data_IF_826412809312
#
_entry.id   IF_826412809312
#
_cell.length_a   1.000
_cell.length_b   1.000
_cell.length_c   1.000
_cell.angle_alpha   90.00
_cell.angle_beta   90.00
_cell.angle_gamma   90.00
#
_symmetry.space_group_name_H-M   'P 1'
#
loop_
_entity.id
_entity.type
_entity.pdbx_description
1 polymer ?
#
# COMPACT_ATOMS: atom_id res chain seq x y z
N UNK A 1 -34.40 -5.24 9.05
CA UNK A 1 -33.84 -3.68 9.55
C UNK A 1 -32.35 -3.71 9.98
N UNK A 2 -31.65 -3.05 9.05
CA UNK A 2 -30.16 -2.77 9.42
C UNK A 2 -29.89 -1.82 10.66
N UNK A 3 -29.31 -2.48 11.52
CA UNK A 3 -28.79 -1.82 13.11
C UNK A 3 -27.91 -1.36 12.93
N UNK A 4 -28.07 -0.13 12.89
CA UNK A 4 -26.88 1.15 12.28
C UNK A 4 -25.99 0.56 14.00
N UNK A 5 -24.95 -0.06 14.12
CA UNK A 5 -24.11 0.46 15.45
C UNK A 5 -23.63 1.36 15.59
N UNK A 6 -24.19 1.86 17.05
CA UNK A 6 -23.54 3.63 17.49
C UNK A 6 -22.21 2.65 18.08
N UNK A 7 -21.31 3.74 17.75
CA UNK A 7 -19.83 2.97 18.33
C UNK A 7 -20.22 4.43 19.48
N UNK A 8 -19.85 3.80 20.75
CA UNK A 8 -19.67 5.19 22.32
C UNK A 8 -18.31 5.29 21.96
N UNK A 9 -17.11 4.89 21.48
CA UNK A 9 -16.01 4.95 21.64
C UNK A 9 -15.72 6.64 21.43
N UNK A 10 -14.69 6.88 22.05
CA UNK A 10 -14.30 8.35 21.88
C UNK A 10 -13.27 8.21 20.51
N UNK A 11 -12.46 7.37 20.43
CA UNK A 11 -11.32 6.70 19.98
C UNK A 11 -11.46 5.66 18.76
N UNK A 12 -11.16 5.69 17.79
CA UNK A 12 -11.03 4.13 16.76
C UNK A 12 -9.80 3.02 17.72
N UNK A 13 -10.31 2.03 17.91
CA UNK A 13 -9.68 0.88 18.37
C UNK A 13 -8.96 0.70 17.48
N UNK A 14 -7.40 0.16 17.69
CA UNK A 14 -6.39 -0.84 16.86
C UNK A 14 -5.96 -1.67 17.68
N UNK A 15 -5.52 -3.11 17.19
CA UNK A 15 -4.81 -3.96 17.76
C UNK A 15 -3.46 -3.57 17.30
N UNK A 16 -2.58 -2.73 17.02
CA UNK A 16 -1.52 -1.97 16.90
C UNK A 16 -1.23 -1.97 15.34
N UNK A 17 0.08 -1.23 15.61
CA UNK A 17 0.87 -0.97 14.25
C UNK A 17 1.76 -2.08 13.90
N UNK A 18 1.69 -2.49 12.80
CA UNK A 18 3.16 -3.47 12.44
C UNK A 18 3.62 -2.93 11.06
N UNK A 19 5.10 -3.20 11.08
CA UNK A 19 5.93 -2.52 9.81
C UNK A 19 6.53 -3.31 9.06
N UNK A 20 6.72 -3.33 7.45
CA UNK A 20 7.67 -3.89 7.10
C UNK A 20 8.41 -2.91 6.26
N UNK A 21 9.53 -3.00 6.75
CA UNK A 21 10.84 -2.40 6.16
C UNK A 21 11.57 -2.85 4.87
N UNK A 22 12.66 -2.15 4.32
CA UNK A 22 13.44 -2.23 3.29
C UNK A 22 13.25 -3.03 2.16
N UNK A 23 11.84 -2.60 1.87
CA UNK A 23 11.16 -2.56 0.31
C UNK A 23 11.33 -1.59 -0.83
N UNK A 24 11.15 -1.61 -1.46
CA UNK A 24 10.93 -0.92 -2.61
C UNK A 24 9.47 -0.67 -3.67
N UNK A 25 9.12 0.55 -3.87
CA UNK A 25 7.91 0.64 -4.42
C UNK A 25 8.26 1.13 -5.84
N UNK A 26 7.52 0.12 -6.75
CA UNK A 26 7.70 0.41 -8.28
C UNK A 26 5.95 0.14 -8.53
N UNK A 27 5.94 1.52 -9.56
CA UNK A 27 4.95 1.53 -10.32
C UNK A 27 4.66 1.92 -11.83
N UNK A 28 4.20 1.14 -12.28
CA UNK A 28 3.86 1.25 -13.48
C UNK A 28 2.57 1.29 -14.24
N UNK A 29 2.56 1.65 -15.25
CA UNK A 29 1.05 1.65 -16.10
C UNK A 29 0.86 1.20 -17.54
N UNK A 30 -0.06 0.20 -18.18
CA UNK A 30 0.46 -0.30 -19.10
C UNK A 30 -0.93 -0.39 -19.82
N UNK A 31 -1.15 -0.45 -21.09
CA UNK A 31 -2.54 -0.24 -22.10
C UNK A 31 -2.82 -1.78 -22.05
N UNK A 32 -4.37 -1.41 -21.70
CA UNK A 32 -5.15 -2.75 -21.68
C UNK A 32 -5.12 -3.61 -22.71
N UNK A 33 -4.77 -3.28 -24.14
CA UNK A 33 -5.04 -3.40 -25.02
C UNK A 33 -3.39 -4.98 -25.23
N UNK A 34 -2.70 -4.76 -24.54
CA UNK A 34 -1.57 -5.81 -24.40
C UNK A 34 -1.24 -6.17 -23.47
N UNK A 35 -2.15 -6.29 -22.50
CA UNK A 35 -2.31 -6.98 -20.97
C UNK A 35 -1.60 -8.81 -21.09
N UNK A 36 -2.27 -9.05 -22.03
CA UNK A 36 -1.16 -10.53 -22.70
C UNK A 36 0.08 -10.46 -22.53
N UNK A 37 0.85 -9.51 -23.12
CA UNK A 37 2.20 -9.06 -23.36
C UNK A 37 3.00 -8.78 -21.65
N UNK A 38 2.18 -8.20 -20.82
CA UNK A 38 2.46 -8.20 -19.30
C UNK A 38 2.61 -9.79 -18.77
N UNK A 39 1.42 -10.41 -19.04
CA UNK A 39 1.53 -11.54 -18.68
C UNK A 39 2.43 -12.58 -18.51
N UNK A 40 2.91 -12.60 -20.18
CA UNK A 40 3.99 -13.54 -20.51
C UNK A 40 5.35 -12.94 -19.95
N UNK A 41 5.33 -11.71 -18.96
CA UNK A 41 6.75 -11.54 -18.41
C UNK A 41 6.27 -12.09 -16.98
N UNK A 42 5.11 -12.07 -16.40
CA UNK A 42 5.31 -12.39 -15.01
C UNK A 42 4.95 -14.15 -14.71
N UNK A 43 4.98 -14.78 -16.09
CA UNK A 43 5.35 -15.71 -16.60
C UNK A 43 6.46 -16.58 -16.50
N UNK A 44 7.40 -15.51 -16.54
CA UNK A 44 8.97 -16.14 -16.38
C UNK A 44 9.33 -16.67 -15.17
N UNK A 45 10.28 -17.46 -15.20
CA UNK A 45 10.69 -18.73 -13.77
C UNK A 45 11.49 -17.18 -12.68
N UNK A 46 12.20 -16.22 -13.33
CA UNK A 46 12.79 -14.99 -12.52
C UNK A 46 11.73 -14.42 -11.32
N UNK A 47 10.41 -14.45 -12.61
CA UNK A 47 9.77 -13.35 -11.76
C UNK A 47 8.07 -14.37 -10.62
N UNK A 48 8.36 -15.38 -11.05
CA UNK A 48 7.74 -16.96 -10.12
C UNK A 48 7.72 -16.52 -8.20
N UNK A 49 9.07 -16.50 -8.40
CA UNK A 49 9.90 -16.40 -7.13
C UNK A 49 9.45 -14.89 -6.28
N UNK A 50 8.98 -14.09 -7.01
CA UNK A 50 8.71 -12.30 -6.32
C UNK A 50 7.38 -12.54 -4.96
N UNK A 51 7.96 -12.21 -3.92
CA UNK A 51 6.96 -12.15 -2.97
C UNK A 51 6.70 -10.93 -2.51
N UNK A 52 6.12 -10.57 -3.70
CA UNK A 52 5.52 -8.68 -2.61
C UNK A 52 4.74 -8.91 -2.06
N UNK A 53 5.26 -7.62 -0.79
CA UNK A 53 3.96 -7.21 0.15
C UNK A 53 3.20 -6.65 0.53
N UNK A 54 2.97 -5.74 -0.89
CA UNK A 54 2.04 -5.17 -1.70
C UNK A 54 1.80 -5.02 -2.68
N UNK A 55 0.66 -5.17 -3.24
CA UNK A 55 0.31 -5.05 -4.40
C UNK A 55 -1.29 -4.34 -4.84
N UNK A 56 -1.26 -2.95 -5.37
CA UNK A 56 -2.70 -2.66 -5.57
C UNK A 56 -2.49 -2.33 -7.29
N UNK A 57 -3.95 -2.72 -8.10
CA UNK A 57 -3.90 -2.50 -9.51
C UNK A 57 -5.45 -1.41 -9.70
N UNK A 58 -5.06 -0.61 -10.20
CA UNK A 58 -6.01 0.40 -11.09
C UNK A 58 -6.71 0.11 -12.00
N UNK A 59 -7.85 0.22 -12.57
CA UNK A 59 -8.08 -0.12 -13.89
C UNK A 59 -8.84 1.71 -14.54
N UNK A 60 -8.41 1.60 -15.81
CA UNK A 60 -9.24 3.00 -16.15
C UNK A 60 -9.64 2.08 -17.62
N UNK A 61 -10.14 2.80 -18.12
CA UNK A 61 -10.80 2.72 -19.89
C UNK A 61 -9.65 2.42 -20.73
N UNK A 62 -8.04 2.45 -20.55
CA UNK A 62 -7.36 2.32 -21.63
C UNK A 62 -6.16 1.46 -20.76
N UNK A 63 -5.98 2.04 -19.76
CA UNK A 63 -4.61 1.19 -18.83
C UNK A 63 -4.56 0.95 -17.78
N UNK A 64 -4.00 -0.64 -17.28
CA UNK A 64 -4.03 -0.79 -15.72
C UNK A 64 -2.60 -0.21 -15.31
N UNK A 65 -2.97 0.33 -14.08
CA UNK A 65 -1.87 0.50 -13.36
C UNK A 65 -1.28 -0.53 -12.39
N UNK A 66 -0.29 -0.63 -11.90
CA UNK A 66 0.24 -1.44 -11.03
C UNK A 66 0.87 -0.73 -9.65
N UNK A 67 0.82 -1.07 -8.41
CA UNK A 67 1.79 -0.49 -7.82
C UNK A 67 2.39 -1.67 -6.97
N UNK A 68 3.50 -2.15 -7.14
CA UNK A 68 4.15 -2.98 -6.09
C UNK A 68 5.15 -2.52 -5.25
N UNK A 69 4.88 -3.45 -4.06
CA UNK A 69 6.38 -3.44 -2.65
C UNK A 69 6.46 -4.60 -2.54
N UNK A 70 7.99 -4.53 -2.86
CA UNK A 70 8.86 -5.96 -3.12
C UNK A 70 10.45 -5.62 -2.01
N UNK A 71 10.42 -6.74 -1.49
CA UNK A 71 11.86 -6.55 -0.40
C UNK A 71 12.82 -5.97 -1.86
N UNK A 72 14.08 -5.03 -1.19
CA UNK A 72 15.30 -4.64 -1.85
C UNK A 72 15.96 -5.52 -2.55
N UNK A 73 15.93 -6.68 -2.54
CA UNK A 73 16.80 -7.68 -3.10
C UNK A 73 16.08 -8.18 -4.40
N UNK A 74 14.76 -8.22 -4.07
CA UNK A 74 13.72 -8.98 -5.32
C UNK A 74 13.34 -8.14 -6.61
N UNK A 75 13.93 -6.85 -6.56
CA UNK A 75 13.26 -5.64 -7.30
C UNK A 75 14.00 -6.10 -8.68
N UNK A 76 15.41 -6.12 -8.66
CA UNK A 76 16.26 -6.20 -9.74
C UNK A 76 15.64 -6.76 -10.87
N UNK A 77 15.02 -7.86 -11.05
CA UNK A 77 14.22 -8.62 -11.84
C UNK A 77 13.11 -8.22 -12.64
N UNK A 78 12.64 -7.83 -11.45
CA UNK A 78 11.17 -7.28 -11.99
C UNK A 78 11.35 -5.93 -12.91
N UNK A 79 12.38 -4.76 -12.59
CA UNK A 79 12.54 -4.32 -12.98
C UNK A 79 13.55 -4.51 -14.82
N UNK A 80 14.74 -5.21 -14.40
CA UNK A 80 15.19 -5.63 -15.55
C UNK A 80 13.78 -6.07 -16.97
N UNK A 81 13.20 -6.91 -16.25
CA UNK A 81 11.72 -7.34 -17.20
C UNK A 81 10.86 -6.25 -17.62
N UNK A 82 10.66 -4.88 -16.75
CA UNK A 82 9.66 -3.76 -17.27
C UNK A 82 10.43 -3.29 -18.29
N UNK A 83 11.51 -2.98 -17.95
CA UNK A 83 12.87 -2.16 -19.05
C UNK A 83 12.36 -2.61 -20.66
N UNK A 84 12.62 -4.23 -20.77
CA UNK A 84 12.56 -4.93 -22.23
C UNK A 84 10.61 -4.18 -22.64
N UNK A 85 9.93 -3.70 -21.69
CA UNK A 85 8.62 -3.52 -22.47
C UNK A 85 8.05 -2.31 -22.46
N UNK A 86 8.65 -1.26 -21.41
CA UNK A 86 8.42 0.14 -20.56
C UNK A 86 9.50 1.03 -21.06
N UNK A 87 8.97 1.60 -21.70
CA UNK A 87 10.12 3.33 -21.82
C UNK A 87 10.58 3.43 -20.62
N UNK A 88 11.69 3.92 -20.78
CA UNK A 88 12.36 4.42 -18.95
C UNK A 88 11.90 5.19 -18.30
N UNK A 89 11.38 6.04 -18.92
CA UNK A 89 10.23 6.75 -18.11
C UNK A 89 8.37 6.83 -17.92
N UNK A 90 8.24 5.21 -18.55
CA UNK A 90 6.89 4.90 -17.71
C UNK A 90 6.75 3.65 -16.74
N UNK A 91 7.65 4.04 -15.80
CA UNK A 91 7.35 3.76 -14.38
C UNK A 91 8.21 4.23 -13.32
N UNK A 92 7.81 4.27 -12.37
CA UNK A 92 8.31 5.47 -11.17
C UNK A 92 8.97 3.90 -9.84
N UNK A 93 9.95 4.24 -9.46
CA UNK A 93 11.02 3.51 -8.68
C UNK A 93 10.89 4.40 -7.33
N UNK A 94 10.76 3.48 -6.15
CA UNK A 94 11.16 4.27 -5.03
C UNK A 94 11.63 4.00 -3.83
N UNK A 95 12.73 3.99 -3.57
CA UNK A 95 13.22 3.53 -2.33
C UNK A 95 14.35 3.91 -1.59
N UNK A 96 14.45 4.08 -0.01
CA UNK A 96 13.69 2.84 0.79
C UNK A 96 12.27 3.35 0.89
N UNK A 97 11.35 1.93 1.12
CA UNK A 97 10.02 2.64 1.62
C UNK A 97 9.96 1.59 2.22
N UNK A 98 8.48 1.84 3.31
CA UNK A 98 8.24 1.14 4.37
C UNK A 98 7.15 0.51 4.10
N UNK A 99 5.85 -0.08 4.73
CA UNK A 99 4.54 0.08 4.96
C UNK A 99 4.41 0.06 6.26
N UNK A 100 3.34 0.33 6.67
CA UNK A 100 2.95 0.20 8.31
C UNK A 100 1.61 -0.41 7.79
N UNK A 101 1.03 -0.97 8.51
CA UNK A 101 -0.26 -1.57 8.73
C UNK A 101 -0.96 -1.57 9.82
N UNK A 102 -2.17 -1.56 9.79
CA UNK A 102 -3.08 -1.88 11.29
C UNK A 102 -4.47 -2.39 11.32
N UNK A 103 -5.11 -3.12 11.79
CA UNK A 103 -6.18 -3.57 11.61
C UNK A 103 -7.05 -3.17 13.34
N UNK A 104 -8.31 -3.35 13.54
CA UNK A 104 -9.05 -3.11 14.67
C UNK A 104 -10.41 -3.96 14.67
N UNK A 105 -10.68 -3.69 16.00
CA UNK A 105 -12.15 -4.17 16.08
C UNK A 105 -12.81 -3.08 15.13
N UNK A 106 -14.07 -4.09 14.27
CA UNK A 106 -15.16 -3.23 13.78
C UNK A 106 -14.16 -1.98 12.80
N UNK A 107 -13.56 -2.63 12.33
CA UNK A 107 -12.82 -1.52 11.07
C UNK A 107 -13.44 -2.15 9.71
N UNK A 108 -14.69 -3.10 9.80
CA UNK A 108 -14.82 -3.33 8.81
C UNK A 108 -17.04 -2.87 8.38
N UNK A 109 -17.47 -2.10 9.69
CA UNK A 109 -18.72 -1.32 9.61
C UNK A 109 -18.55 -0.02 10.72
N UNK A 110 -17.56 0.12 10.73
CA UNK A 110 -16.99 1.95 11.65
C UNK A 110 -16.33 2.58 10.38
N UNK A 111 -17.22 3.79 10.16
CA UNK A 111 -16.79 4.91 9.52
C UNK A 111 -16.17 5.43 9.88
N UNK A 112 -15.12 6.46 9.06
CA UNK A 112 -13.90 7.56 9.18
C UNK A 112 -12.85 7.35 9.57
N UNK A 113 -12.15 5.48 9.47
CA UNK A 113 -11.05 5.23 9.67
C UNK A 113 -10.21 5.90 8.16
N UNK A 114 -10.67 5.64 7.52
CA UNK A 114 -9.54 6.06 6.33
C UNK A 114 -9.84 7.64 6.43
N UNK A 115 -10.68 8.34 5.98
CA UNK A 115 -10.58 10.07 7.02
C UNK A 115 -9.63 9.98 7.74
N UNK A 116 -9.35 9.65 9.40
CA UNK A 116 -8.93 9.79 10.32
C UNK A 116 -7.08 8.96 10.14
N UNK A 117 -7.20 8.09 9.81
CA UNK A 117 -5.98 8.18 8.81
C UNK A 117 -5.09 9.32 8.13
N UNK A 118 -5.47 9.58 6.71
CA UNK A 118 -5.22 10.31 6.13
C UNK A 118 -5.01 11.61 6.78
N UNK A 119 -6.22 12.06 7.43
CA UNK A 119 -5.98 13.59 8.21
C UNK A 119 -5.10 13.84 9.23
N UNK A 120 -4.64 12.38 9.94
CA UNK A 120 -3.35 12.27 10.36
C UNK A 120 -1.62 13.03 10.17
N UNK A 121 -1.91 11.99 9.05
CA UNK A 121 -0.73 11.92 8.26
C UNK A 121 -0.09 12.70 7.28
N UNK A 122 -1.39 13.68 7.12
CA UNK A 122 -1.41 15.15 6.12
C UNK A 122 -0.73 16.27 7.30
N UNK A 123 -1.61 16.47 8.09
CA UNK A 123 -1.54 17.04 9.77
C UNK A 123 0.06 16.98 10.14
N UNK A 124 0.22 15.91 10.03
CA UNK A 124 1.70 15.23 10.29
C UNK A 124 2.97 15.65 8.56
N UNK A 125 2.60 16.64 8.02
CA UNK A 125 3.30 16.77 6.41
C UNK A 125 3.97 15.16 6.29
N UNK A 126 2.90 14.06 6.55
CA UNK A 126 3.37 12.89 5.68
C UNK A 126 2.87 12.63 4.63
N UNK A 127 3.93 12.26 3.38
CA UNK A 127 3.60 11.74 1.91
C UNK A 127 3.09 10.22 1.95
N UNK A 128 1.77 9.82 1.82
CA UNK A 128 1.93 8.92 0.94
C UNK A 128 1.78 8.45 -0.20
N UNK A 129 2.46 7.31 -0.27
CA UNK A 129 2.94 7.40 -1.55
C UNK A 129 2.00 5.84 -2.13
N UNK A 130 1.34 4.81 -1.49
CA UNK A 130 0.32 4.18 -1.87
C UNK A 130 -0.60 3.54 -0.61
N UNK A 131 -1.63 3.45 -0.78
CA UNK A 131 -2.43 2.95 0.27
C UNK A 131 -3.06 2.13 -0.07
N UNK A 132 -3.79 1.08 0.44
CA UNK A 132 -4.82 -0.01 0.59
C UNK A 132 -5.47 0.08 1.56
N UNK A 133 -7.31 -0.08 1.31
CA UNK A 133 -7.80 -1.16 2.59
C UNK A 133 -8.59 -2.01 2.37
N UNK A 134 -8.75 -3.08 3.53
CA UNK A 134 -9.66 -4.28 3.05
C UNK A 134 -10.56 -3.74 3.79
N UNK A 135 -11.94 -4.97 4.27
CA UNK A 135 -12.76 -4.28 5.09
C UNK A 135 -12.42 -4.64 6.69
N UNK A 136 -11.40 -4.75 7.05
CA UNK A 136 -10.57 -5.28 8.51
C UNK A 136 -9.01 -4.04 8.75
N UNK A 137 -8.60 -3.68 7.45
CA UNK A 137 -7.23 -3.44 7.72
C UNK A 137 -6.74 -2.46 6.76
N UNK A 138 -5.94 -1.20 7.39
CA UNK A 138 -5.52 -0.29 6.16
C UNK A 138 -3.97 -0.58 6.53
N UNK A 139 -3.51 -0.66 4.93
CA UNK A 139 -2.03 -0.25 4.24
C UNK A 139 -1.34 0.64 4.11
N UNK A 140 -0.39 1.17 4.15
CA UNK A 140 0.28 2.86 4.13
C UNK A 140 1.65 2.40 3.85
N UNK A 141 2.24 2.75 2.70
CA UNK A 141 3.33 2.71 2.17
C UNK A 141 3.67 4.28 2.13
N UNK A 142 4.98 4.26 3.02
CA UNK A 142 5.81 5.45 3.07
C UNK A 142 7.50 5.93 2.79
N UNK A 143 7.57 6.78 2.85
CA UNK A 143 9.38 6.61 2.58
C UNK A 143 9.82 6.17 3.92
N UNK A 144 10.61 5.36 4.04
CA UNK A 144 11.31 4.68 4.95
C UNK A 144 11.89 5.98 6.46
N UNK A 145 12.20 6.84 6.09
CA UNK A 145 12.86 8.03 6.87
C UNK A 145 10.60 8.63 8.21
N UNK A 146 10.27 8.63 7.24
CA UNK A 146 8.96 8.49 8.01
C UNK A 146 8.27 7.65 8.78
N UNK A 147 8.23 6.92 9.10
CA UNK A 147 7.96 5.68 9.56
C UNK A 147 7.63 5.83 10.54
N UNK A 148 8.38 6.16 11.76
CA UNK A 148 8.59 6.47 13.01
C UNK A 148 7.65 7.41 13.45
N UNK A 149 7.88 8.66 12.73
CA UNK A 149 6.92 9.99 12.87
C UNK A 149 5.26 9.11 12.21
N UNK A 150 4.97 8.83 11.68
CA UNK A 150 4.10 8.06 11.13
C UNK A 150 3.42 7.38 11.90
N UNK A 151 3.84 6.63 12.55
CA UNK A 151 3.16 5.57 13.96
C UNK A 151 3.10 6.76 14.85
N UNK A 152 3.88 7.47 15.34
CA UNK A 152 3.45 8.23 16.98
C UNK A 152 2.70 8.66 16.51
N UNK A 153 2.41 9.63 14.91
CA UNK A 153 1.03 10.61 14.74
C UNK A 153 -0.37 9.70 14.56
N UNK A 154 -0.54 8.77 14.18
CA UNK A 154 -1.23 7.11 14.19
C UNK A 154 -2.05 6.91 15.39
N UNK A 155 -0.40 6.75 16.65
CA UNK A 155 -1.15 6.34 17.56
C UNK A 155 -1.81 6.99 19.16
N UNK A 156 -1.39 8.54 18.39
CA UNK A 156 -1.99 9.79 19.01
C UNK A 156 -3.85 9.91 18.54
N UNK A 157 -3.88 9.46 17.33
CA UNK A 157 -5.17 9.35 16.50
C UNK A 157 -6.05 8.00 16.82
N UNK A 158 -5.31 6.85 16.99
CA UNK A 158 -5.93 5.57 17.41
C UNK A 158 -5.75 4.88 18.83
N UNK A 159 -6.42 4.31 19.36
CA UNK A 159 -6.04 3.73 20.70
C UNK A 159 -6.10 2.29 20.70
N UNK A 160 -4.54 1.63 21.09
CA UNK A 160 -3.90 0.48 21.09
C UNK A 160 -5.30 -0.39 21.87
N UNK A 161 -5.88 -1.03 21.55
CA UNK A 161 -6.49 -1.82 22.66
C UNK A 161 -5.45 -2.99 23.14
N UNK A 162 -6.36 -2.76 24.49
CA UNK A 162 -4.92 -3.54 25.45
C UNK A 162 -5.42 -5.07 25.89
#
# INVERSE_FOLDING_TARGET
METIAVYWESRIKTYGFQRIADLALIEFSYALSDIKSLGKIFSKDDLKTLRPKFILSHVTNYEISFVFCLPLKETKGLRTSLEKILPPTSYRYVHPVSIIFFHGPHFGDRYGIADATFSTLSKAGIKILASGCSSASVFLVLAQHDIDKAEEALTETFEVAK
#
